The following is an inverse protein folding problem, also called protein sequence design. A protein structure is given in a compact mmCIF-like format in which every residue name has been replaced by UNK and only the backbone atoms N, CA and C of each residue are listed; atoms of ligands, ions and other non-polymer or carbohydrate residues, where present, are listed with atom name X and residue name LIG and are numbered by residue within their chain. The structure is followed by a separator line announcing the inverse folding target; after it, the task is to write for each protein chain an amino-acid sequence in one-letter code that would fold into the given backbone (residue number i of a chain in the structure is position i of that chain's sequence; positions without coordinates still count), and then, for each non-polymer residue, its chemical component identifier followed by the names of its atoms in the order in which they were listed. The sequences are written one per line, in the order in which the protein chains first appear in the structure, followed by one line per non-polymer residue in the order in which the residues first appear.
data_IF_267640883683
#
_entry.id   IF_267640883683
#
_cell.length_a   1.000
_cell.length_b   1.000
_cell.length_c   1.000
_cell.angle_alpha   90.00
_cell.angle_beta   90.00
_cell.angle_gamma   90.00
#
_symmetry.space_group_name_H-M   'P 1'
#
loop_
_entity.id
_entity.type
_entity.pdbx_description
1 polymer ?
#
# COMPACT_ATOMS: atom_id res chain seq x y z
N UNK A 1 15.17 11.03 -3.76
CA UNK A 1 13.92 11.81 -4.23
C UNK A 1 13.01 11.29 -3.57
N UNK A 2 11.88 10.17 -3.91
CA UNK A 2 11.02 9.97 -3.78
C UNK A 2 10.69 9.53 -2.24
N UNK A 3 11.76 8.50 -1.42
CA UNK A 3 11.40 8.11 -0.21
C UNK A 3 11.79 9.07 0.70
N UNK A 4 12.86 10.16 0.57
CA UNK A 4 12.87 11.37 1.39
C UNK A 4 11.98 11.95 1.28
N UNK A 5 11.10 12.51 0.21
CA UNK A 5 9.68 13.45 -0.15
C UNK A 5 8.43 12.95 -0.12
N UNK A 6 8.70 11.59 0.27
CA UNK A 6 7.35 10.76 0.69
C UNK A 6 6.28 11.13 -0.79
N UNK A 7 6.75 11.40 -1.83
CA UNK A 7 6.11 12.10 -3.17
C UNK A 7 7.24 12.28 -4.08
N UNK A 8 7.48 11.83 -5.18
CA UNK A 8 8.23 11.95 -6.35
C UNK A 8 7.87 13.22 -6.91
N UNK A 9 6.37 13.33 -7.28
CA UNK A 9 6.10 14.80 -8.01
C UNK A 9 6.76 15.82 -6.91
N UNK A 10 6.54 16.04 -5.61
CA UNK A 10 6.56 16.71 -4.34
C UNK A 10 8.72 16.91 -4.72
N UNK A 11 9.04 15.53 -4.89
CA UNK A 11 10.74 15.70 -4.56
C UNK A 11 11.40 16.57 -6.26
N UNK A 12 10.50 16.37 -7.25
CA UNK A 12 10.75 17.33 -8.47
C UNK A 12 10.55 18.41 -8.41
N UNK A 13 9.69 18.82 -7.72
CA UNK A 13 9.26 20.04 -7.14
C UNK A 13 10.47 21.24 -6.77
N UNK A 14 11.36 20.64 -6.00
CA UNK A 14 12.09 20.76 -4.82
C UNK A 14 13.46 20.96 -5.64
N UNK A 15 13.65 19.72 -6.36
CA UNK A 15 14.80 19.97 -6.83
C UNK A 15 15.28 20.42 -7.94
N UNK A 16 14.18 21.61 -8.69
CA UNK A 16 14.40 23.25 -9.44
C UNK A 16 15.29 22.56 -10.77
N UNK A 17 15.18 21.67 -11.34
CA UNK A 17 15.45 21.86 -12.92
C UNK A 17 14.46 22.17 -14.08
N UNK A 18 14.59 22.81 -14.81
CA UNK A 18 13.77 23.75 -15.47
C UNK A 18 12.76 22.62 -16.63
N UNK A 19 13.14 21.46 -16.48
CA UNK A 19 12.72 20.16 -17.33
C UNK A 19 11.57 19.47 -16.02
N UNK A 20 12.14 19.44 -15.19
CA UNK A 20 11.10 18.78 -13.75
C UNK A 20 10.47 19.27 -13.06
N UNK A 21 10.55 20.85 -13.92
CA UNK A 21 8.86 21.48 -13.28
C UNK A 21 7.54 21.60 -14.26
N UNK A 22 7.93 21.50 -15.42
CA UNK A 22 6.98 21.39 -16.14
C UNK A 22 6.20 19.69 -16.32
N UNK A 23 7.07 18.66 -15.54
CA UNK A 23 6.90 17.66 -15.32
C UNK A 23 5.70 17.56 -14.40
N UNK A 24 6.23 17.98 -12.88
CA UNK A 24 5.54 18.50 -11.94
C UNK A 24 4.53 19.36 -11.90
N UNK A 25 4.40 20.40 -12.87
CA UNK A 25 2.88 20.96 -12.95
C UNK A 25 1.69 20.70 -13.17
N UNK A 26 2.04 19.12 -14.21
CA UNK A 26 0.86 18.14 -15.43
C UNK A 26 0.24 17.35 -14.05
N UNK A 27 0.71 16.96 -13.27
CA UNK A 27 0.81 15.84 -11.90
C UNK A 27 0.47 16.52 -10.62
N UNK A 28 -0.90 16.54 -10.07
CA UNK A 28 -1.33 16.55 -8.76
C UNK A 28 -0.56 15.97 -7.53
N UNK A 29 -0.56 16.42 -6.07
CA UNK A 29 -0.04 15.67 -5.23
C UNK A 29 -0.35 15.96 -4.04
N UNK A 30 0.11 15.09 -2.74
CA UNK A 30 -0.31 15.78 -1.47
C UNK A 30 0.94 17.24 -1.06
N UNK A 31 0.56 18.14 0.01
CA UNK A 31 1.52 18.66 0.39
C UNK A 31 2.93 17.88 0.84
N UNK A 32 2.13 17.13 1.84
CA UNK A 32 3.30 16.09 2.63
C UNK A 32 3.77 14.67 1.99
N UNK A 33 3.47 14.48 0.87
CA UNK A 33 3.91 13.51 -0.34
C UNK A 33 2.34 12.61 -0.41
N UNK A 34 2.11 11.83 -1.47
CA UNK A 34 1.16 11.07 -1.55
C UNK A 34 1.52 9.88 -0.21
N UNK A 35 2.40 9.37 0.02
CA UNK A 35 2.24 8.41 1.50
C UNK A 35 1.56 8.88 2.58
N UNK A 36 1.10 10.24 2.56
CA UNK A 36 0.81 10.55 3.40
C UNK A 36 -1.07 10.22 3.44
N UNK A 37 -1.61 9.84 2.26
CA UNK A 37 -2.77 9.21 1.90
C UNK A 37 -3.13 8.29 2.08
N UNK A 38 -1.51 7.17 2.19
CA UNK A 38 -2.10 5.88 2.87
C UNK A 38 -1.63 5.72 4.28
N UNK A 39 -0.88 6.77 5.08
CA UNK A 39 -1.01 7.04 6.51
C UNK A 39 -1.98 7.16 7.11
N UNK A 40 -3.07 8.13 6.56
CA UNK A 40 -4.57 8.95 6.92
C UNK A 40 -5.60 7.34 6.88
N UNK A 41 -5.65 6.97 5.88
CA UNK A 41 -6.23 5.48 5.53
C UNK A 41 -5.98 4.25 6.37
N UNK A 42 -4.83 4.18 7.06
CA UNK A 42 -4.38 3.33 7.97
C UNK A 42 -5.08 3.44 9.43
N UNK A 43 -5.16 4.78 9.50
CA UNK A 43 -5.27 5.31 11.16
C UNK A 43 -6.90 5.43 11.32
N UNK A 44 -7.09 5.25 10.13
CA UNK A 44 -9.06 5.41 10.05
C UNK A 44 -9.53 4.14 9.91
N UNK A 45 -8.66 2.87 9.84
CA UNK A 45 -9.05 1.64 9.72
C UNK A 45 -9.11 1.08 11.63
N UNK A 46 -9.89 -0.06 11.73
CA UNK A 46 -10.27 -0.64 13.13
C UNK A 46 -8.68 -1.52 13.54
N UNK A 47 -8.49 -1.01 14.95
CA UNK A 47 -7.57 -1.53 15.14
C UNK A 47 -7.33 -3.21 15.14
N UNK A 48 -6.42 -3.81 14.84
CA UNK A 48 -5.87 -5.32 14.10
C UNK A 48 -6.46 -5.12 13.30
N UNK A 49 -6.92 -4.88 11.91
CA UNK A 49 -7.21 -5.02 11.00
C UNK A 49 -6.24 -5.20 9.87
N UNK A 50 -5.12 -4.59 10.16
CA UNK A 50 -3.64 -4.49 9.57
C UNK A 50 -2.48 -5.38 10.47
N UNK A 51 -2.33 -6.62 9.45
CA UNK A 51 -1.33 -7.53 9.71
C UNK A 51 0.14 -7.52 8.76
N UNK A 52 0.93 -6.28 9.06
CA UNK A 52 2.02 -6.18 8.70
C UNK A 52 3.46 -7.34 8.68
N UNK A 53 4.14 -7.13 7.89
CA UNK A 53 5.17 -8.21 8.20
C UNK A 53 4.76 -9.59 8.03
N UNK A 54 3.56 -9.65 7.45
CA UNK A 54 2.48 -11.12 7.61
C UNK A 54 2.25 -11.48 5.99
N UNK A 55 2.95 -12.17 5.28
CA UNK A 55 2.84 -12.95 3.95
C UNK A 55 1.81 -14.08 3.65
N UNK A 56 0.98 -13.68 2.86
CA UNK A 56 -0.09 -15.12 2.35
C UNK A 56 0.58 -16.45 1.73
N UNK A 57 1.11 -17.52 2.11
CA UNK A 57 1.96 -18.46 1.45
C UNK A 57 0.49 -19.47 0.71
N UNK A 58 -0.30 -19.55 0.84
CA UNK A 58 -1.22 -20.48 0.17
C UNK A 58 -2.89 -19.84 0.59
N UNK A 59 -3.82 -20.07 -0.30
CA UNK A 59 -5.31 -19.96 0.11
C UNK A 59 -5.39 -21.27 -0.23
N UNK A 60 -6.53 -22.29 0.17
CA UNK A 60 -7.05 -23.56 0.31
C UNK A 60 -8.36 -23.18 0.35
N UNK A 61 -9.74 -23.35 -0.40
CA UNK A 61 -11.12 -23.78 -0.11
C UNK A 61 -11.12 -25.04 0.64
N UNK A 62 -12.11 -24.95 1.73
CA UNK A 62 -12.38 -25.96 3.10
C UNK A 62 -13.81 -25.38 2.87
N UNK A 63 -14.59 -26.45 2.14
CA UNK A 63 -15.95 -26.42 2.34
C UNK A 63 -16.55 -25.09 2.12
N UNK A 64 -17.30 -24.41 2.30
CA UNK A 64 -18.11 -23.00 2.16
C UNK A 64 -17.08 -22.12 2.44
N UNK A 65 -15.93 -22.42 2.90
CA UNK A 65 -14.97 -21.08 3.39
C UNK A 65 -13.63 -21.38 2.86
N UNK A 66 -12.75 -20.01 3.03
CA UNK A 66 -11.49 -20.69 2.88
C UNK A 66 -10.72 -20.19 3.92
N UNK A 67 -9.26 -20.75 3.55
CA UNK A 67 -8.22 -21.16 4.63
C UNK A 67 -7.11 -20.56 4.32
N UNK A 68 -6.59 -19.22 5.02
CA UNK A 68 -5.24 -18.62 4.76
C UNK A 68 -4.28 -18.82 5.25
N UNK A 69 -3.44 -19.51 4.75
CA UNK A 69 -1.84 -19.98 5.09
C UNK A 69 -0.80 -18.67 5.52
N UNK A 70 -0.24 -18.20 6.51
CA UNK A 70 0.54 -17.49 6.75
C UNK A 70 1.80 -17.62 7.40
N UNK A 71 2.89 -17.34 6.77
CA UNK A 71 4.39 -17.51 6.56
C UNK A 71 5.21 -17.48 8.53
N UNK A 72 4.25 -16.66 9.62
CA UNK A 72 4.62 -16.64 10.68
C UNK A 72 2.99 -16.21 11.95
N UNK A 73 2.02 -16.73 11.60
CA UNK A 73 0.67 -16.52 12.14
C UNK A 73 -0.13 -17.88 11.31
N UNK A 74 -0.73 -18.61 12.73
CA UNK A 74 -1.89 -19.44 12.68
C UNK A 74 -2.92 -19.09 11.17
N UNK A 75 -3.56 -19.81 10.71
CA UNK A 75 -3.96 -19.58 9.80
C UNK A 75 -5.24 -19.26 9.86
N UNK A 76 -6.16 -17.92 8.90
CA UNK A 76 -7.04 -17.54 8.87
C UNK A 76 -8.56 -18.04 8.21
N UNK A 77 -9.50 -17.96 8.96
CA UNK A 77 -10.60 -18.60 8.20
C UNK A 77 -11.59 -17.40 7.48
N UNK A 78 -12.12 -17.52 6.47
CA UNK A 78 -13.24 -16.41 6.00
C UNK A 78 -13.84 -16.72 4.78
N UNK A 79 -14.74 -16.42 4.74
CA UNK A 79 -15.95 -16.34 3.53
C UNK A 79 -15.56 -15.52 2.23
N UNK A 80 -14.93 -14.87 2.08
CA UNK A 80 -14.11 -14.46 0.41
C UNK A 80 -12.47 -13.78 1.14
N UNK A 81 -12.41 -13.52 -0.43
CA UNK A 81 -10.58 -13.41 -0.28
C UNK A 81 -10.73 -12.24 -1.39
N UNK A 82 -10.33 -11.40 -1.30
CA UNK A 82 -9.93 -10.16 -2.59
C UNK A 82 -8.51 -10.07 -2.69
N UNK A 83 -8.00 -10.32 -3.88
CA UNK A 83 -6.89 -10.22 -3.95
C UNK A 83 -6.20 -8.73 -4.72
N UNK A 84 -4.94 -8.70 -4.50
CA UNK A 84 -3.97 -7.02 -4.74
C UNK A 84 -3.16 -7.27 -4.55
N UNK A 85 -2.51 -8.30 -4.50
CA UNK A 85 -0.75 -9.03 -4.87
C UNK A 85 -0.82 -8.61 -6.29
N UNK A 86 0.27 -8.49 -6.93
CA UNK A 86 0.36 -8.53 -8.33
C UNK A 86 0.21 -10.00 -8.66
N UNK A 87 0.67 -10.43 -9.92
CA UNK A 87 0.67 -11.81 -10.92
C UNK A 87 1.61 -12.52 -10.91
N UNK A 88 2.93 -12.49 -10.10
CA UNK A 88 4.20 -12.83 -10.34
C UNK A 88 4.82 -13.09 -9.06
#
# INVERSE_FOLDING_TARGET
IEKQHRSLIVGLKKESQSENKKVAESYETFHNGLATLIESLESHLQAKSIFKGVKVEKIEEENEQYKIHLNNMAPIKCDSVILTTPYN
#
